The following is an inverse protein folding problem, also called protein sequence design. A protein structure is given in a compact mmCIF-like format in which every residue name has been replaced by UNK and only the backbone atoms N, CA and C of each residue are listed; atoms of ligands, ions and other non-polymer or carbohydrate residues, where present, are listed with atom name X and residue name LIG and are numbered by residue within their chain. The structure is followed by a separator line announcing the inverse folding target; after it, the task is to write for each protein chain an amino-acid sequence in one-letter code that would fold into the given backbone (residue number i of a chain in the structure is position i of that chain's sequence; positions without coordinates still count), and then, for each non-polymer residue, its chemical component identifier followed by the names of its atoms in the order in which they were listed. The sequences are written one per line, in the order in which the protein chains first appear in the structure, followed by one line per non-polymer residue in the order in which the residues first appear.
data_IF_154558276372
#
_entry.id   IF_154558276372
#
_cell.length_a   1.000
_cell.length_b   1.000
_cell.length_c   1.000
_cell.angle_alpha   90.00
_cell.angle_beta   90.00
_cell.angle_gamma   90.00
#
_symmetry.space_group_name_H-M   'P 1'
#
loop_
_entity.id
_entity.type
_entity.pdbx_description
1 polymer ?
#
# COMPACT_ATOMS: atom_id res chain seq x y z
N UNK A 1 7.37 -26.39 12.71
CA UNK A 1 7.61 -26.10 11.07
C UNK A 1 8.07 -24.64 10.95
N UNK A 2 8.92 -24.52 9.97
CA UNK A 2 9.08 -23.46 9.71
C UNK A 2 7.81 -22.03 9.00
N UNK A 3 7.77 -21.35 9.67
CA UNK A 3 7.14 -19.91 9.10
C UNK A 3 7.28 -19.45 7.80
N UNK A 4 6.46 -19.83 6.37
CA UNK A 4 7.07 -19.60 5.34
C UNK A 4 5.70 -18.99 4.31
N UNK A 5 6.04 -18.93 3.55
CA UNK A 5 4.99 -18.43 2.22
C UNK A 5 5.82 -19.25 0.78
N UNK A 6 4.94 -19.81 0.44
CA UNK A 6 5.70 -20.78 -0.96
C UNK A 6 5.00 -20.02 -2.07
N UNK A 7 5.91 -19.10 -3.34
CA UNK A 7 5.29 -18.27 -4.32
C UNK A 7 4.87 -19.72 -5.36
N UNK A 8 3.55 -19.65 -5.61
CA UNK A 8 3.02 -20.72 -6.70
C UNK A 8 3.05 -19.59 -7.97
N UNK A 9 2.87 -18.67 -8.16
CA UNK A 9 2.93 -17.99 -9.50
C UNK A 9 3.53 -16.43 -8.78
N UNK A 10 4.26 -15.76 -9.38
CA UNK A 10 4.24 -14.65 -8.87
C UNK A 10 4.23 -13.37 -9.61
N UNK A 11 2.94 -13.82 -10.68
CA UNK A 11 2.12 -12.64 -11.50
C UNK A 11 2.82 -12.11 -12.62
N UNK A 12 2.74 -10.87 -12.76
CA UNK A 12 3.57 -9.51 -13.57
C UNK A 12 4.99 -9.35 -12.74
N UNK A 13 4.84 -9.29 -11.89
CA UNK A 13 5.82 -8.76 -10.63
C UNK A 13 5.12 -8.62 -9.21
N UNK A 14 6.03 -9.25 -8.65
CA UNK A 14 6.29 -9.43 -6.89
C UNK A 14 7.35 -9.32 -6.55
N UNK A 15 7.87 -8.62 -5.55
CA UNK A 15 8.90 -8.07 -5.18
C UNK A 15 9.06 -7.70 -3.08
N UNK A 16 9.83 -8.09 -2.96
CA UNK A 16 9.88 -8.04 -1.18
C UNK A 16 10.73 -6.59 -1.17
N UNK A 17 9.63 -5.95 -0.36
CA UNK A 17 9.79 -4.48 -0.07
C UNK A 17 9.87 -4.08 1.27
N UNK A 18 10.41 -2.85 1.57
CA UNK A 18 10.09 -2.82 3.16
C UNK A 18 10.04 -1.25 3.04
N UNK A 19 10.42 -0.04 3.93
CA UNK A 19 10.67 1.08 3.65
C UNK A 19 11.94 1.48 3.11
N UNK A 20 12.67 1.07 2.81
CA UNK A 20 14.08 0.98 1.76
C UNK A 20 15.47 1.30 3.03
N UNK A 21 16.33 1.40 2.04
CA UNK A 21 17.81 1.71 2.78
C UNK A 21 18.34 3.02 2.40
N UNK A 22 17.90 3.59 3.69
CA UNK A 22 18.23 4.73 3.79
C UNK A 22 20.11 5.10 4.53
N UNK A 23 20.46 6.40 4.41
CA UNK A 23 21.79 6.62 4.85
C UNK A 23 23.28 6.31 3.62
N UNK A 24 22.30 5.48 3.01
CA UNK A 24 23.79 4.84 1.82
C UNK A 24 23.70 5.76 0.48
N UNK A 25 22.41 6.84 0.40
CA UNK A 25 22.71 7.46 -0.83
C UNK A 25 24.04 8.37 -1.27
N UNK A 26 24.84 8.98 -0.47
CA UNK A 26 25.78 9.60 -0.58
C UNK A 26 27.20 8.49 -1.53
N UNK A 27 26.57 7.30 -1.01
CA UNK A 27 27.70 6.24 -1.98
C UNK A 27 26.91 5.92 -3.13
N UNK A 28 26.39 6.27 -3.46
CA UNK A 28 25.25 5.70 -4.89
C UNK A 28 24.11 4.49 -4.95
N UNK A 29 23.84 4.31 -3.46
CA UNK A 29 23.08 3.20 -3.15
C UNK A 29 21.51 3.73 -3.17
N UNK A 30 21.09 3.33 -4.50
CA UNK A 30 19.44 4.02 -4.42
C UNK A 30 18.35 3.44 -2.97
N UNK A 31 17.67 4.35 -2.48
CA UNK A 31 17.03 3.83 -1.14
C UNK A 31 15.83 2.59 -1.64
N UNK A 32 15.96 2.30 -2.60
CA UNK A 32 14.50 1.53 -2.97
C UNK A 32 13.39 1.85 -1.99
N UNK A 33 12.71 0.78 -1.85
CA UNK A 33 11.47 0.64 -0.90
C UNK A 33 9.92 -0.18 -1.80
N UNK A 34 9.39 0.15 -0.60
CA UNK A 34 7.76 0.05 -1.46
C UNK A 34 7.72 1.52 -1.84
N UNK A 35 7.04 1.06 -3.43
CA UNK A 35 6.48 2.04 -4.29
C UNK A 35 5.35 3.11 -3.74
N UNK A 36 4.72 2.75 -2.62
CA UNK A 36 3.45 3.36 -1.83
C UNK A 36 3.60 2.93 -0.49
N UNK A 37 4.58 3.90 0.17
CA UNK A 37 4.96 3.78 1.34
C UNK A 37 3.86 3.62 2.57
N UNK A 38 2.99 4.52 2.43
CA UNK A 38 1.49 4.79 3.25
C UNK A 38 0.96 3.10 2.96
N UNK A 39 0.72 2.57 1.99
CA UNK A 39 -0.08 1.12 2.27
C UNK A 39 0.95 0.06 2.76
N UNK A 40 2.26 -0.07 2.63
CA UNK A 40 3.14 -0.16 3.83
C UNK A 40 3.28 -0.26 4.95
N UNK A 41 3.36 1.20 5.34
CA UNK A 41 3.04 1.73 7.00
C UNK A 41 1.98 1.14 7.03
N UNK A 42 0.80 1.71 6.67
CA UNK A 42 -0.95 0.75 7.36
C UNK A 42 -0.96 -0.66 7.23
N UNK A 43 -0.71 -1.52 6.44
CA UNK A 43 -0.58 -2.66 6.18
C UNK A 43 -0.07 -3.13 7.54
N UNK A 44 1.54 -2.91 8.05
CA UNK A 44 2.27 -3.41 8.99
C UNK A 44 1.63 -3.33 10.48
N UNK A 45 0.88 -1.55 10.31
CA UNK A 45 0.10 -1.17 11.58
C UNK A 45 -1.06 -2.22 11.89
N UNK A 46 -1.83 -2.27 11.07
CA UNK A 46 -3.21 -3.42 10.76
C UNK A 46 -2.53 -4.60 11.55
N UNK A 47 -1.30 -5.58 11.18
CA UNK A 47 -1.09 -6.42 12.34
C UNK A 47 -0.27 -6.72 13.00
N UNK A 48 0.05 -5.11 13.61
CA UNK A 48 0.81 -4.71 14.55
C UNK A 48 2.22 -5.07 14.68
N UNK A 49 3.14 -5.11 13.12
CA UNK A 49 4.16 -5.19 12.75
C UNK A 49 4.96 -4.05 13.12
N UNK A 50 6.47 -3.70 13.17
CA UNK A 50 7.36 -2.72 12.88
C UNK A 50 6.71 -1.53 11.64
N UNK A 51 6.04 -0.65 12.06
CA UNK A 51 6.20 0.04 10.60
C UNK A 51 7.00 0.13 9.22
N UNK A 52 8.13 -0.19 9.15
CA UNK A 52 8.78 -0.54 8.11
C UNK A 52 9.22 -2.06 7.42
N UNK A 53 8.60 -3.11 8.51
CA UNK A 53 9.03 -4.34 8.13
C UNK A 53 8.48 -5.13 6.74
N UNK A 54 9.19 -5.82 6.47
CA UNK A 54 8.80 -6.15 4.63
C UNK A 54 7.82 -7.32 4.44
N UNK A 55 7.21 -6.52 3.46
CA UNK A 55 5.60 -7.11 2.85
C UNK A 55 6.34 -7.52 1.41
N UNK A 56 5.18 -8.23 0.64
CA UNK A 56 5.24 -8.54 -1.01
C UNK A 56 4.06 -7.19 -1.37
N UNK A 57 5.30 -6.63 -2.48
CA UNK A 57 4.56 -5.69 -3.13
C UNK A 57 4.39 -6.48 -4.95
N UNK A 58 2.83 -6.71 -4.82
CA UNK A 58 2.29 -7.17 -5.94
C UNK A 58 1.97 -6.25 -7.47
N UNK A 59 2.27 -6.21 -7.99
CA UNK A 59 1.97 -4.73 -9.12
C UNK A 59 1.02 -5.80 -10.27
N UNK A 60 0.34 -5.54 -10.94
CA UNK A 60 -0.63 -5.67 -12.02
C UNK A 60 -1.41 -7.16 -11.77
N UNK A 61 -0.79 -7.61 -10.43
CA UNK A 61 -1.65 -8.67 -10.30
C UNK A 61 -1.18 -10.09 -10.81
N UNK A 62 -2.25 -11.18 -10.60
CA UNK A 62 -1.79 -12.50 -11.26
C UNK A 62 -1.13 -13.72 -10.05
N UNK A 63 -0.56 -12.67 -9.13
CA UNK A 63 -0.17 -13.51 -8.23
C UNK A 63 -0.63 -14.64 -7.41
N UNK A 64 -0.18 -15.27 -6.53
CA UNK A 64 -0.86 -16.40 -6.29
C UNK A 64 0.38 -17.30 -4.94
N UNK A 65 -0.28 -17.02 -3.59
CA UNK A 65 0.84 -17.34 -2.70
C UNK A 65 0.07 -18.52 -1.71
N UNK A 66 0.68 -19.67 -1.14
CA UNK A 66 0.32 -20.80 0.00
C UNK A 66 1.31 -20.41 1.04
N UNK A 67 0.39 -19.91 1.99
CA UNK A 67 1.19 -19.49 3.24
C UNK A 67 1.15 -21.43 3.79
N UNK A 68 2.46 -21.72 4.25
CA UNK A 68 2.64 -22.90 4.83
C UNK A 68 2.29 -23.29 6.49
N UNK A 69 1.47 -22.43 7.09
CA UNK A 69 2.01 -22.02 8.33
C UNK A 69 0.53 -21.03 8.70
N UNK A 70 -0.39 -21.36 9.21
CA UNK A 70 -1.80 -20.53 9.83
C UNK A 70 -0.92 -19.07 10.19
N UNK A 71 -1.21 -17.68 9.44
CA UNK A 71 -0.91 -16.58 9.79
C UNK A 71 -2.24 -15.47 9.55
N UNK A 72 -1.71 -14.31 10.44
CA UNK A 72 -2.41 -13.26 10.15
C UNK A 72 -1.87 -12.38 9.37
N UNK A 73 -2.43 -12.07 8.14
CA UNK A 73 -2.39 -10.88 7.18
C UNK A 73 -3.41 -9.57 6.79
N UNK A 74 -2.90 -8.99 6.19
CA UNK A 74 -3.65 -7.86 5.59
C UNK A 74 -3.16 -7.77 3.94
N UNK A 75 -4.21 -6.93 3.71
CA UNK A 75 -3.74 -6.47 1.84
C UNK A 75 -4.04 -5.32 1.45
N UNK A 76 -3.12 -4.56 1.60
CA UNK A 76 -3.01 -2.73 1.25
C UNK A 76 -3.16 -2.21 0.12
N UNK A 77 -3.06 -1.32 -0.39
CA UNK A 77 -2.62 -0.66 -1.73
C UNK A 77 -3.89 -0.28 -2.19
N UNK A 78 -3.62 -0.99 -3.75
CA UNK A 78 -4.69 -1.14 -5.17
C UNK A 78 -5.30 -2.18 -4.92
N UNK A 79 -6.48 -2.64 -4.95
CA UNK A 79 -7.81 -3.87 -5.54
C UNK A 79 -7.06 -4.67 -6.68
N UNK A 80 -6.64 -5.74 -6.38
CA UNK A 80 -6.33 -6.45 -7.41
C UNK A 80 -6.90 -8.05 -6.94
N UNK A 81 -8.07 -7.65 -6.76
CA UNK A 81 -9.10 -8.62 -6.63
C UNK A 81 -8.68 -10.00 -5.84
N UNK A 82 -8.40 -9.26 -4.98
CA UNK A 82 -7.67 -10.82 -3.44
C UNK A 82 -8.66 -11.59 -3.14
N UNK A 83 -8.35 -13.21 -3.33
CA UNK A 83 -9.06 -13.66 -3.06
C UNK A 83 -8.40 -15.00 -1.89
N UNK A 84 -8.86 -15.95 -0.94
CA UNK A 84 -8.71 -16.77 -0.44
C UNK A 84 -9.49 -18.20 -0.33
N UNK A 85 -8.61 -18.92 -1.39
CA UNK A 85 -8.82 -20.21 -1.75
C UNK A 85 -10.68 -19.77 -2.41
N UNK A 86 -10.03 -18.94 -2.94
CA UNK A 86 -11.63 -18.84 -4.28
C UNK A 86 -12.71 -17.71 -3.18
N UNK A 87 -12.45 -17.27 -2.14
CA UNK A 87 -13.08 -17.07 -1.21
C UNK A 87 -12.84 -15.23 -1.61
N UNK A 88 -13.50 -13.97 -2.18
CA UNK A 88 -12.71 -12.84 -2.19
C UNK A 88 -12.68 -12.43 -0.79
N UNK A 89 -11.32 -11.44 -0.68
CA UNK A 89 -11.24 -11.12 0.49
C UNK A 89 -11.20 -9.46 0.29
N UNK A 90 -11.86 -8.35 1.34
CA UNK A 90 -11.55 -7.20 1.43
C UNK A 90 -10.34 -6.48 1.03
N UNK A 91 -9.48 -5.50 0.84
CA UNK A 91 -8.51 -5.01 1.40
C UNK A 91 -8.45 -4.03 2.19
N UNK A 92 -7.32 -3.56 2.46
CA UNK A 92 -7.65 -2.62 3.94
C UNK A 92 -7.70 -3.26 5.18
N UNK A 93 -7.98 -4.70 5.28
CA UNK A 93 -8.13 -5.48 6.72
C UNK A 93 -7.46 -6.45 6.52
N UNK A 94 -7.87 -6.76 8.00
CA UNK A 94 -6.71 -8.43 8.13
C UNK A 94 -7.89 -9.09 8.70
N UNK A 95 -6.88 -11.03 8.06
CA UNK A 95 -7.80 -11.97 7.78
C UNK A 95 -7.07 -13.08 8.23
N UNK A 96 -7.59 -14.15 8.63
CA UNK A 96 -6.33 -15.00 8.81
C UNK A 96 -6.45 -16.22 7.64
N UNK A 97 -5.44 -16.40 7.06
CA UNK A 97 -4.72 -17.46 6.27
C UNK A 97 -4.66 -18.66 7.29
N UNK A 98 -5.67 -20.02 6.65
CA UNK A 98 -5.04 -21.11 7.36
C UNK A 98 -4.01 -21.51 6.76
N UNK A 99 -3.21 -22.78 7.22
CA UNK A 99 -2.02 -23.48 6.62
C UNK A 99 -2.16 -24.39 5.62
N UNK A 100 -1.76 -23.83 4.54
CA UNK A 100 -1.81 -24.61 3.19
C UNK A 100 -2.93 -23.69 2.36
N UNK A 101 -3.86 -22.97 2.66
CA UNK A 101 -5.02 -22.16 2.17
C UNK A 101 -3.57 -21.31 0.98
N UNK A 102 -4.67 -21.08 -0.35
CA UNK A 102 -3.72 -20.22 -1.21
C UNK A 102 -4.75 -18.58 -1.55
N UNK A 103 -3.90 -17.74 -1.40
CA UNK A 103 -4.31 -16.06 -1.82
C UNK A 103 -4.05 -16.11 -2.81
N UNK A 104 -4.80 -15.69 -3.85
CA UNK A 104 -5.11 -15.10 -5.38
C UNK A 104 -4.98 -14.00 -5.50
N UNK A 105 -4.55 -13.11 -6.29
CA UNK A 105 -4.66 -11.78 -7.19
C UNK A 105 -4.95 -12.11 -8.56
N UNK A 106 -6.49 -11.53 -8.60
CA UNK A 106 -6.94 -11.06 -10.09
C UNK A 106 -6.83 -10.11 -10.64
N UNK A 107 -7.00 -9.38 -11.41
CA UNK A 107 -7.01 -8.34 -12.30
C UNK A 107 -6.62 -6.72 -11.49
N UNK A 108 -6.47 -6.05 -11.74
CA UNK A 108 -6.66 -4.67 -11.39
C UNK A 108 -7.99 -3.95 -11.30
N UNK A 109 -8.52 -3.68 -10.07
CA UNK A 109 -9.95 -2.92 -10.24
C UNK A 109 -9.24 -1.09 -10.04
N UNK A 110 -8.61 -1.32 -8.91
CA UNK A 110 -8.38 0.24 -8.53
C UNK A 110 -7.30 -0.24 -7.87
N UNK A 111 -6.41 0.87 -9.01
CA UNK A 111 -4.67 1.23 -8.26
C UNK A 111 -4.12 -0.37 -9.29
N UNK A 112 -2.83 -0.11 -9.19
CA UNK A 112 -1.54 -0.88 -9.72
C UNK A 112 -1.49 -1.92 -8.74
N UNK A 113 -1.07 -1.56 -7.24
CA UNK A 113 -0.18 -2.30 -6.51
C UNK A 113 -0.46 -2.52 -5.41
N UNK A 114 -0.68 -3.93 -5.09
CA UNK A 114 -1.09 -4.32 -3.54
C UNK A 114 0.04 -4.67 -3.09
N UNK A 115 0.00 -4.87 -1.37
CA UNK A 115 0.82 -5.14 -0.32
C UNK A 115 0.30 -5.79 0.39
N UNK A 116 1.00 -7.32 0.39
CA UNK A 116 0.55 -8.43 1.23
C UNK A 116 1.22 -8.34 2.75
N UNK A 117 1.13 -7.70 3.64
CA UNK A 117 1.78 -7.58 5.37
C UNK A 117 0.95 -9.44 5.53
N UNK A 118 2.25 -9.77 6.68
CA UNK A 118 2.39 -10.63 7.18
C UNK A 118 2.54 -10.75 8.34
N UNK A 119 2.20 -11.02 9.68
CA UNK A 119 2.28 -11.03 10.92
C UNK A 119 4.07 -11.69 10.96
N UNK A 120 5.01 -10.65 11.64
CA UNK A 120 6.27 -11.08 11.83
C UNK A 120 7.03 -10.27 10.50
N UNK A 121 6.30 -10.21 9.57
CA UNK A 121 6.89 -9.55 8.15
C UNK A 121 7.77 -10.81 7.27
N UNK A 122 8.14 -10.44 6.23
CA UNK A 122 8.98 -11.16 5.32
C UNK A 122 10.43 -11.11 6.04
N UNK A 123 10.89 -12.29 6.14
CA UNK A 123 12.07 -12.16 7.05
C UNK A 123 13.49 -12.65 6.00
N UNK A 124 13.97 -12.22 4.67
CA UNK A 124 14.79 -12.40 4.28
C UNK A 124 16.42 -11.70 4.88
N UNK A 125 17.17 -11.73 4.87
CA UNK A 125 18.29 -11.29 5.16
C UNK A 125 18.65 -9.91 4.58
N UNK A 126 18.47 -9.01 5.25
CA UNK A 126 18.56 -7.54 5.36
C UNK A 126 20.30 -7.09 4.54
N UNK A 127 20.02 -6.54 3.73
CA UNK A 127 21.14 -5.84 2.76
C UNK A 127 21.07 -4.35 3.02
N UNK A 128 22.52 -3.50 3.60
CA UNK A 128 22.41 -2.26 4.23
C UNK A 128 21.15 -1.90 4.83
N UNK A 129 20.92 -3.01 6.27
CA UNK A 129 19.72 -2.42 6.55
C UNK A 129 18.15 -2.42 6.08
N UNK A 130 18.54 -2.92 5.20
CA UNK A 130 17.29 -3.49 4.42
C UNK A 130 16.77 -4.20 3.87
N UNK A 131 15.73 -4.90 3.54
CA UNK A 131 15.05 -6.15 2.73
C UNK A 131 14.47 -5.48 1.34
N UNK A 132 14.61 -4.14 0.77
CA UNK A 132 14.13 -3.81 -0.37
C UNK A 132 14.75 -4.54 -1.51
N UNK A 133 14.37 -5.19 -2.47
CA UNK A 133 14.68 -5.64 -3.72
C UNK A 133 14.97 -4.41 -4.17
N UNK A 134 16.21 -4.36 -5.03
CA UNK A 134 16.30 -3.04 -5.96
C UNK A 134 17.29 -3.92 -7.47
N UNK A 135 16.28 -4.26 -8.15
CA UNK A 135 16.62 -5.39 -9.06
C UNK A 135 17.42 -4.96 -10.20
N UNK A 136 17.76 -3.50 -10.61
CA UNK A 136 18.70 -3.34 -11.62
C UNK A 136 20.21 -3.67 -11.07
N UNK A 137 20.27 -3.03 -9.70
CA UNK A 137 21.14 -3.47 -8.52
C UNK A 137 21.70 -5.19 -7.97
N UNK A 138 20.76 -5.53 -8.20
CA UNK A 138 20.38 -7.07 -7.74
C UNK A 138 21.07 -6.95 -6.01
N UNK A 139 20.28 -5.91 -5.35
CA UNK A 139 20.22 -6.03 -3.93
C UNK A 139 19.39 -6.42 -3.15
N UNK A 140 19.23 -7.23 -2.16
CA UNK A 140 18.03 -7.57 -1.14
C UNK A 140 16.83 -8.40 -1.50
N UNK A 141 16.24 -8.06 -1.09
CA UNK A 141 14.84 -8.83 -1.16
C UNK A 141 15.38 -10.56 -1.04
N UNK A 142 14.81 -11.52 -1.96
CA UNK A 142 15.12 -13.10 -2.25
C UNK A 142 16.29 -12.77 -3.46
N UNK A 143 17.42 -13.21 -3.35
CA UNK A 143 18.85 -13.15 -4.14
C UNK A 143 18.61 -11.64 -4.85
N UNK A 144 18.11 -10.25 -4.60
CA UNK A 144 18.06 -9.62 -5.31
C UNK A 144 17.41 -9.08 -6.75
N UNK A 145 16.22 -10.11 -6.62
CA UNK A 145 15.66 -10.36 -8.07
C UNK A 145 14.22 -10.34 -8.14
N UNK A 146 13.31 -10.43 -8.56
CA UNK A 146 11.74 -10.25 -8.73
C UNK A 146 11.98 -11.55 -8.17
N UNK A 147 10.75 -11.93 -7.35
CA UNK A 147 9.71 -13.28 -7.06
C UNK A 147 9.59 -14.32 -8.35
N UNK A 148 10.08 -15.84 -8.11
CA UNK A 148 9.88 -16.61 -9.16
C UNK A 148 8.69 -18.11 -8.08
N UNK A 149 8.53 -18.66 -9.11
CA UNK A 149 7.21 -19.61 -9.05
C UNK A 149 8.54 -21.43 -8.21
N UNK A 150 8.05 -21.52 -6.94
CA UNK A 150 8.83 -22.03 -5.73
C UNK A 150 9.71 -21.65 -5.27
N UNK A 151 10.04 -20.42 -4.81
CA UNK A 151 10.55 -19.29 -3.86
C UNK A 151 9.60 -19.46 -2.54
N UNK A 152 10.22 -19.89 -1.43
CA UNK A 152 9.92 -19.87 -0.47
C UNK A 152 10.02 -18.79 1.06
N UNK A 153 9.72 -18.08 1.02
CA UNK A 153 10.01 -16.75 1.58
C UNK A 153 9.52 -17.55 3.61
N UNK A 154 11.05 -16.67 4.03
CA UNK A 154 10.67 -17.15 5.31
C UNK A 154 9.77 -16.07 6.09
N UNK A 155 9.43 -15.82 6.91
CA UNK A 155 7.80 -15.48 7.79
C UNK A 155 8.58 -15.13 9.11
N UNK A 156 9.15 -13.99 9.82
CA UNK A 156 9.64 -13.56 11.06
C UNK A 156 8.67 -13.97 12.17
N UNK A 157 8.98 -13.96 13.55
CA UNK A 157 8.73 -14.58 14.74
C UNK A 157 7.11 -13.45 14.89
N UNK A 158 6.10 -14.17 15.73
CA UNK A 158 4.88 -14.31 15.76
C UNK A 158 4.90 -12.51 16.72
N UNK A 159 4.18 -11.41 15.92
CA UNK A 159 3.69 -10.42 16.80
C UNK A 159 2.72 -10.59 17.61
N UNK A 160 3.13 -9.39 18.79
CA UNK A 160 1.69 -9.41 19.30
C UNK A 160 0.54 -8.46 19.44
N UNK A 161 0.65 -8.26 18.21
CA UNK A 161 -1.05 -7.18 17.82
C UNK A 161 -2.07 -7.08 16.97
N UNK A 162 -1.31 -8.49 15.98
CA UNK A 162 -2.24 -8.82 14.84
C UNK A 162 -3.62 -9.31 15.27
N UNK A 163 -4.12 -8.50 15.34
CA UNK A 163 -6.33 -8.97 15.68
C UNK A 163 -6.43 -9.46 14.12
N UNK A 164 -7.13 -10.83 13.65
CA UNK A 164 -8.28 -10.16 12.24
C UNK A 164 -9.30 -9.69 13.13
N UNK A 165 -9.89 -8.69 11.91
CA UNK A 165 -10.99 -7.96 11.83
C UNK A 165 -10.19 -6.34 12.12
N UNK A 166 -8.81 -6.12 12.62
CA UNK A 166 -8.80 -4.76 12.28
C UNK A 166 -8.70 -3.96 10.95
N UNK A 167 -9.16 -3.16 10.49
CA UNK A 167 -9.31 -2.42 9.63
C UNK A 167 -9.14 -1.06 9.48
N UNK A 168 -8.63 -0.41 8.29
CA UNK A 168 -8.83 0.86 7.90
C UNK A 168 -10.29 1.49 7.45
N UNK A 169 -10.60 2.97 8.67
CA UNK A 169 -11.95 3.36 7.95
C UNK A 169 -11.47 3.40 6.59
N UNK A 170 -13.40 3.23 5.92
CA UNK A 170 -13.16 3.78 4.50
C UNK A 170 -12.81 4.90 3.97
N UNK A 171 -12.98 5.98 4.90
CA UNK A 171 -13.18 7.32 4.50
C UNK A 171 -11.53 7.75 4.52
N UNK A 172 -10.45 6.95 4.99
CA UNK A 172 -9.21 7.15 4.81
C UNK A 172 -8.20 6.55 3.52
N UNK A 173 -9.55 5.63 2.96
CA UNK A 173 -8.64 4.80 1.73
C UNK A 173 -8.44 5.75 0.88
N UNK A 174 -7.33 5.84 0.12
CA UNK A 174 -7.01 6.38 -0.70
C UNK A 174 -7.87 5.81 -2.25
N UNK A 175 -8.66 6.69 -2.69
CA UNK A 175 -9.05 6.04 -4.05
C UNK A 175 -7.98 6.44 -5.35
N UNK A 176 -8.41 5.65 -6.32
CA UNK A 176 -7.35 6.48 -7.54
C UNK A 176 -8.52 6.90 -8.93
N UNK A 177 -8.85 8.50 -8.68
CA UNK A 177 -9.53 9.11 -9.47
C UNK A 177 -9.28 8.67 -10.95
N UNK A 178 -10.45 8.69 -12.43
CA UNK A 178 -9.85 8.68 -13.34
C UNK A 178 -8.72 9.56 -13.82
N UNK A 179 -8.78 11.22 -13.60
CA UNK A 179 -8.03 12.04 -13.59
C UNK A 179 -6.94 12.62 -11.99
N UNK A 180 -5.99 12.42 -12.30
CA UNK A 180 -5.07 12.51 -10.46
C UNK A 180 -4.61 14.10 -10.56
N UNK A 181 -4.72 14.61 -9.67
CA UNK A 181 -4.29 15.88 -9.29
C UNK A 181 -2.96 15.83 -8.36
N UNK A 182 -1.95 16.15 -9.04
CA UNK A 182 -0.66 16.13 -8.11
C UNK A 182 -0.17 17.15 -7.85
N UNK A 183 0.05 17.66 -6.32
CA UNK A 183 0.43 18.51 -5.95
C UNK A 183 1.83 18.61 -5.68
N UNK A 184 2.35 19.99 -6.20
CA UNK A 184 3.85 19.96 -6.56
C UNK A 184 4.14 21.30 -5.40
N UNK A 185 5.64 21.16 -5.25
CA UNK A 185 6.43 22.63 -4.28
C UNK A 185 7.11 22.67 -5.62
N UNK A 186 7.69 23.74 -6.11
CA UNK A 186 8.73 24.46 -6.98
C UNK A 186 10.49 23.41 -6.54
N UNK A 187 10.71 22.93 -7.54
CA UNK A 187 12.07 22.16 -7.61
C UNK A 187 13.51 23.02 -7.76
N UNK A 188 14.37 22.31 -6.85
CA UNK A 188 15.70 23.37 -7.24
C UNK A 188 16.17 24.20 -8.44
N UNK A 189 15.63 23.20 -9.55
CA UNK A 189 15.90 24.37 -10.94
C UNK A 189 14.80 24.99 -11.13
N UNK A 190 13.70 25.28 -10.89
CA UNK A 190 12.34 26.11 -11.21
C UNK A 190 12.97 27.02 -12.01
N UNK A 191 13.60 27.71 -11.79
CA UNK A 191 14.34 29.16 -12.58
C UNK A 191 15.17 28.96 -13.69
N UNK A 192 15.21 27.94 -13.87
CA UNK A 192 15.67 27.04 -15.07
C UNK A 192 14.82 26.77 -16.64
N UNK A 193 13.78 27.16 -16.54
CA UNK A 193 12.31 27.14 -16.90
C UNK A 193 12.00 28.05 -17.55
N UNK A 194 11.15 28.08 -19.00
CA UNK A 194 10.61 29.43 -18.83
C UNK A 194 9.40 29.86 -17.62
N UNK A 195 9.08 31.01 -18.75
CA UNK A 195 7.36 31.20 -18.08
C UNK A 195 6.45 30.25 -18.02
N UNK A 196 6.37 30.51 -20.19
CA UNK A 196 5.57 29.47 -20.34
C UNK A 196 5.74 27.84 -20.70
N UNK A 197 7.31 27.28 -20.44
CA UNK A 197 6.93 26.25 -20.06
C UNK A 197 6.75 25.78 -18.56
N UNK A 198 6.75 26.60 -17.60
CA UNK A 198 6.09 26.32 -16.37
C UNK A 198 4.71 26.66 -16.18
N UNK A 199 4.15 27.54 -17.41
CA UNK A 199 2.71 27.68 -17.76
C UNK A 199 2.16 26.20 -17.94
N UNK A 200 2.71 26.18 -18.98
CA UNK A 200 2.92 24.58 -19.68
C UNK A 200 2.71 23.39 -18.87
N UNK A 201 3.83 23.29 -17.92
CA UNK A 201 3.65 22.50 -16.61
C UNK A 201 2.97 22.19 -16.13
N UNK A 202 1.79 23.33 -15.35
CA UNK A 202 0.93 23.22 -14.50
C UNK A 202 -0.33 23.50 -14.98
N UNK A 203 -0.57 23.81 -16.25
CA UNK A 203 -2.18 23.74 -17.12
C UNK A 203 -2.36 22.80 -17.81
N UNK A 204 -1.40 21.74 -17.95
CA UNK A 204 -1.40 20.64 -19.12
C UNK A 204 -2.33 19.21 -18.76
N UNK A 205 -2.33 18.30 -19.02
CA UNK A 205 -2.58 17.04 -18.77
C UNK A 205 -1.39 16.17 -19.38
N UNK A 206 -0.89 15.15 -18.47
CA UNK A 206 0.22 14.01 -18.76
C UNK A 206 -0.23 12.59 -18.82
N UNK A 207 -0.15 12.14 -19.59
CA UNK A 207 -0.25 10.34 -19.64
C UNK A 207 0.74 9.54 -18.94
N UNK A 208 0.65 8.79 -18.21
CA UNK A 208 1.45 7.92 -17.41
C UNK A 208 1.72 6.94 -18.64
N UNK A 209 3.21 7.12 -19.26
CA UNK A 209 3.39 5.92 -20.17
C UNK A 209 3.73 4.58 -20.04
N UNK A 210 3.83 3.76 -20.55
CA UNK A 210 3.83 2.24 -20.50
C UNK A 210 4.96 2.06 -20.40
N UNK A 211 6.41 3.12 -20.33
CA UNK A 211 7.76 2.95 -20.63
C UNK A 211 7.93 2.99 -18.89
N UNK A 212 6.98 3.64 -18.04
CA UNK A 212 7.10 3.85 -17.14
C UNK A 212 7.37 2.05 -16.02
N UNK A 213 8.32 2.54 -14.77
CA UNK A 213 8.30 1.23 -13.83
C UNK A 213 8.73 1.97 -12.52
N UNK A 214 9.58 1.42 -11.63
CA UNK A 214 9.84 1.68 -10.08
C UNK A 214 11.01 2.75 -9.90
N UNK A 215 12.09 3.14 -11.14
CA UNK A 215 12.84 4.25 -11.09
C UNK A 215 11.76 5.49 -11.42
N UNK A 216 10.86 5.70 -12.20
CA UNK A 216 9.86 7.05 -12.53
C UNK A 216 9.19 6.73 -13.23
N UNK A 217 8.03 7.60 -13.32
CA UNK A 217 6.99 7.63 -14.41
C UNK A 217 7.34 8.81 -15.36
N UNK A 218 7.34 8.07 -16.51
CA UNK A 218 7.54 8.89 -17.97
C UNK A 218 5.94 9.35 -17.60
N UNK A 219 6.05 10.49 -18.61
CA UNK A 219 4.50 11.03 -18.64
C UNK A 219 4.51 11.62 -20.46
N UNK A 220 4.07 11.75 -21.18
CA UNK A 220 3.23 11.80 -22.20
C UNK A 220 2.35 12.98 -22.05
N UNK A 221 3.10 14.27 -22.82
CA UNK A 221 2.02 15.37 -22.46
C UNK A 221 2.99 16.57 -23.40
N UNK A 222 2.64 17.52 -23.30
CA UNK A 222 3.18 19.01 -24.10
C UNK A 222 4.74 19.24 -23.66
N UNK A 223 5.45 19.48 -24.39
CA UNK A 223 7.07 19.87 -24.14
C UNK A 223 7.17 20.88 -23.15
N UNK A 224 7.87 20.68 -21.82
CA UNK A 224 8.36 21.78 -20.90
C UNK A 224 9.33 22.76 -21.62
N UNK A 225 9.67 23.96 -21.72
CA UNK A 225 10.36 24.48 -22.45
C UNK A 225 11.30 25.15 -21.47
N UNK A 226 12.88 24.35 -21.13
CA UNK A 226 13.74 25.72 -20.14
C UNK A 226 14.37 26.93 -21.04
N UNK A 227 14.92 27.67 -20.68
CA UNK A 227 16.02 28.89 -21.13
C UNK A 227 17.24 28.15 -21.46
N UNK A 228 16.64 28.66 -23.13
CA UNK A 228 17.80 28.45 -24.01
C UNK A 228 18.11 27.40 -24.34
N UNK A 229 16.93 25.96 -24.34
CA UNK A 229 16.97 24.75 -24.49
C UNK A 229 17.88 23.99 -23.63
N UNK A 230 18.06 24.17 -22.52
CA UNK A 230 19.48 23.83 -21.85
C UNK A 230 18.37 23.20 -20.70
N UNK A 231 18.65 21.45 -20.84
CA UNK A 231 17.50 20.23 -19.68
C UNK A 231 18.69 19.60 -18.99
N UNK A 232 19.99 20.05 -19.27
CA UNK A 232 21.04 19.34 -18.56
C UNK A 232 21.68 20.08 -17.40
N UNK A 233 22.07 19.58 -16.36
CA UNK A 233 22.37 20.36 -15.36
C UNK A 233 23.92 19.57 -14.65
N UNK A 234 24.59 20.64 -14.18
CA UNK A 234 25.56 19.25 -13.18
C UNK A 234 24.93 18.70 -12.17
N UNK A 235 25.24 17.08 -12.31
CA UNK A 235 24.58 16.16 -11.68
C UNK A 235 24.26 16.40 -9.84
N UNK A 236 22.87 16.27 -9.45
CA UNK A 236 22.83 16.82 -8.23
C UNK A 236 21.23 16.34 -7.88
N UNK A 237 21.36 16.04 -6.37
CA UNK A 237 20.58 14.97 -5.41
C UNK A 237 19.50 15.21 -6.07
N UNK A 238 18.72 13.80 -5.58
CA UNK A 238 16.92 13.89 -6.23
C UNK A 238 16.70 13.05 -5.14
N UNK A 239 15.24 13.51 -4.62
CA UNK A 239 14.58 12.77 -3.98
C UNK A 239 13.15 12.16 -4.89
N UNK A 240 12.42 10.76 -4.17
CA UNK A 240 11.13 10.65 -4.07
C UNK A 240 10.33 11.60 -4.37
N UNK A 241 9.45 11.37 -5.43
CA UNK A 241 8.86 13.23 -6.23
C UNK A 241 9.48 13.65 -6.41
N UNK A 242 10.78 13.96 -7.37
CA UNK A 242 11.30 14.93 -8.03
C UNK A 242 11.01 14.96 -9.45
N UNK A 243 10.52 16.12 -10.44
CA UNK A 243 10.12 15.86 -11.66
C UNK A 243 10.89 16.34 -12.17
N UNK A 244 12.12 15.70 -12.99
CA UNK A 244 13.13 15.93 -13.78
C UNK A 244 12.27 15.70 -15.39
N UNK A 245 12.68 17.19 -15.88
CA UNK A 245 12.40 17.62 -17.33
C UNK A 245 13.60 16.96 -18.34
N UNK A 246 14.29 16.03 -19.04
CA UNK A 246 15.02 15.43 -20.00
C UNK A 246 14.95 16.09 -21.19
N UNK A 247 16.17 16.28 -22.09
CA UNK A 247 16.40 16.36 -23.35
C UNK A 247 15.05 16.80 -24.33
N UNK A 248 14.22 15.58 -24.15
CA UNK A 248 12.72 15.88 -24.95
C UNK A 248 11.93 16.89 -24.42
N UNK A 249 12.08 17.22 -23.28
CA UNK A 249 11.18 18.47 -22.68
C UNK A 249 9.83 17.47 -22.26
N UNK A 250 10.04 16.27 -21.76
CA UNK A 250 8.82 15.62 -21.07
C UNK A 250 8.94 15.16 -19.68
N UNK A 251 8.03 15.43 -18.31
CA UNK A 251 8.39 15.21 -17.38
C UNK A 251 8.77 13.59 -17.21
N UNK A 252 9.46 13.15 -15.86
CA UNK A 252 9.81 12.14 -15.58
C UNK A 252 9.54 12.06 -14.19
N UNK A 253 8.85 11.55 -13.14
CA UNK A 253 8.42 11.70 -11.61
C UNK A 253 9.35 10.59 -11.12
N UNK A 254 10.77 10.77 -10.71
CA UNK A 254 11.45 10.09 -9.91
C UNK A 254 10.75 9.00 -8.78
N UNK A 255 10.79 7.38 -8.85
CA UNK A 255 10.20 6.70 -7.81
C UNK A 255 11.06 6.21 -6.78
N UNK A 256 10.52 4.79 -6.84
CA UNK A 256 11.57 4.39 -5.45
C UNK A 256 12.36 3.86 -5.61
N UNK A 257 12.82 3.45 -7.02
CA UNK A 257 14.17 2.85 -7.48
C UNK A 257 14.98 4.01 -7.74
N UNK A 258 14.76 5.06 -7.74
CA UNK A 258 15.23 5.97 -8.59
C UNK A 258 16.67 6.31 -8.33
N UNK A 259 17.60 6.70 -9.27
CA UNK A 259 18.97 7.15 -9.03
C UNK A 259 19.59 7.67 -7.84
N UNK A 260 20.31 7.98 -7.11
CA UNK A 260 21.47 9.12 -5.69
C UNK A 260 21.21 10.53 -6.36
N UNK A 261 21.77 11.10 -8.09
CA UNK A 261 21.96 11.99 -8.26
C UNK A 261 21.50 11.78 -9.62
N UNK A 262 21.09 13.00 -10.31
CA UNK A 262 20.71 13.10 -11.56
C UNK A 262 21.04 14.42 -12.42
N UNK A 263 21.08 14.16 -13.82
CA UNK A 263 21.72 14.99 -14.76
C UNK A 263 20.73 16.01 -15.27
N UNK A 264 19.27 16.26 -14.73
CA UNK A 264 18.52 17.01 -15.78
C UNK A 264 17.68 17.80 -14.73
N UNK A 265 17.15 18.86 -14.92
CA UNK A 265 16.94 20.49 -14.50
C UNK A 265 15.49 19.78 -14.05
N UNK A 266 15.04 20.43 -12.53
CA UNK A 266 14.09 19.51 -11.49
C UNK A 266 13.00 20.89 -11.62
N UNK A 267 12.17 20.71 -12.29
CA UNK A 267 10.93 21.84 -12.32
C UNK A 267 10.22 21.31 -11.05
N UNK A 268 10.14 20.56 -10.40
CA UNK A 268 9.47 20.71 -9.07
C UNK A 268 9.46 19.32 -8.37
N UNK A 269 9.38 19.19 -7.12
CA UNK A 269 8.55 17.93 -6.31
C UNK A 269 7.66 17.74 -5.80
N UNK A 270 7.16 16.35 -6.31
CA UNK A 270 5.54 15.88 -5.34
C UNK A 270 5.67 15.98 -4.18
N UNK A 271 4.62 16.57 -3.46
CA UNK A 271 4.29 16.38 -1.80
C UNK A 271 4.45 14.83 -1.36
N UNK A 272 4.73 14.54 0.00
CA UNK A 272 4.96 13.11 0.30
C UNK A 272 3.48 12.26 0.61
N UNK A 273 2.48 13.32 0.68
CA UNK A 273 1.39 13.03 0.60
C UNK A 273 0.58 12.20 -1.05
N UNK A 274 1.19 12.86 -1.85
CA UNK A 274 0.47 12.11 -3.13
C UNK A 274 1.22 11.38 -3.60
N UNK A 275 2.60 10.66 -3.13
CA UNK A 275 2.93 9.51 -3.23
C UNK A 275 2.33 8.55 -3.99
N UNK A 276 1.88 8.28 -3.28
CA UNK A 276 0.43 6.84 -3.23
C UNK A 276 -0.27 6.97 -4.35
N UNK A 277 -0.90 8.42 -4.92
CA UNK A 277 -1.32 8.43 -6.09
C UNK A 277 -0.60 8.15 -7.14
N UNK A 278 0.63 8.55 -7.53
CA UNK A 278 1.40 8.35 -8.20
C UNK A 278 1.98 6.61 -8.58
N UNK A 279 1.95 5.86 -7.24
CA UNK A 279 2.48 4.85 -7.11
C UNK A 279 1.64 3.73 -7.53
N UNK A 280 0.54 4.19 -7.58
CA UNK A 280 -1.22 3.62 -8.18
C UNK A 280 -1.37 3.71 -9.54
N UNK A 281 -1.13 4.70 -9.61
CA UNK A 281 -1.04 5.25 -11.26
C UNK A 281 -0.78 4.58 -12.33
N UNK A 282 -2.12 3.48 -13.36
CA UNK A 282 -1.53 2.38 -14.12
C UNK A 282 -0.81 3.66 -15.19
N UNK A 283 -0.17 2.69 -16.47
CA UNK A 283 -0.60 2.76 -17.70
C UNK A 283 -1.35 3.75 -18.11
N UNK A 284 -1.81 5.05 -18.98
CA UNK A 284 -2.78 5.68 -19.57
C UNK A 284 -3.31 6.37 -18.80
N UNK A 285 -3.23 6.61 -17.56
CA UNK A 285 -3.59 7.50 -16.25
C UNK A 285 -3.33 8.48 -16.41
N UNK A 286 -4.36 9.75 -16.65
CA UNK A 286 -3.96 11.55 -16.59
C UNK A 286 -3.83 12.14 -15.62
N UNK A 287 -2.92 13.07 -15.46
CA UNK A 287 -2.38 13.67 -14.25
C UNK A 287 -1.93 14.75 -14.51
N UNK A 288 -2.67 15.87 -13.53
CA UNK A 288 -2.37 17.17 -14.04
C UNK A 288 -1.72 17.56 -12.86
N UNK A 289 -0.36 18.94 -12.62
CA UNK A 289 0.12 19.48 -11.55
C UNK A 289 -0.71 20.63 -11.10
N UNK A 290 -0.56 20.25 -9.41
CA UNK A 290 -0.86 21.32 -8.83
C UNK A 290 -0.24 22.17 -8.35
N UNK A 291 0.43 23.22 -8.40
CA UNK A 291 2.04 24.42 -7.35
C UNK A 291 1.19 24.77 -6.09
N UNK A 292 1.54 23.72 -4.87
CA UNK A 292 1.46 24.87 -3.49
C UNK A 292 2.46 25.23 -2.49
N UNK A 293 2.36 25.87 -1.59
CA UNK A 293 3.54 26.33 -1.45
C UNK A 293 4.24 25.59 -0.08
N UNK A 294 5.26 25.67 0.00
CA UNK A 294 6.28 24.64 1.42
C UNK A 294 5.29 24.48 2.53
N UNK A 295 4.66 25.64 2.67
CA UNK A 295 3.74 25.33 4.21
C UNK A 295 2.74 24.84 3.94
N UNK A 296 2.07 24.66 2.96
CA UNK A 296 0.82 23.72 2.85
C UNK A 296 1.34 22.25 2.61
N UNK A 297 2.41 21.79 2.10
CA UNK A 297 2.71 20.92 1.82
C UNK A 297 2.93 20.01 3.11
N UNK A 298 3.70 21.00 4.00
CA UNK A 298 4.16 20.53 5.71
C UNK A 298 3.22 20.32 6.17
N UNK A 299 1.80 20.79 6.33
CA UNK A 299 0.75 21.15 6.75
C UNK A 299 0.04 19.92 6.50
N UNK A 300 -0.23 19.29 5.18
CA UNK A 300 -1.14 18.11 4.59
C UNK A 300 0.02 17.28 5.34
N UNK A 301 1.19 16.91 5.51
CA UNK A 301 2.01 15.64 5.81
C UNK A 301 1.95 15.56 7.08
N UNK A 302 1.77 16.82 8.10
CA UNK A 302 1.40 16.58 9.53
C UNK A 302 0.34 16.31 9.97
N UNK A 303 -1.07 16.84 9.26
CA UNK A 303 -2.29 16.05 9.29
C UNK A 303 -2.51 14.43 8.75
N UNK A 304 -1.90 14.47 7.77
CA UNK A 304 -1.77 12.93 7.11
C UNK A 304 -1.43 12.13 8.44
N UNK A 305 -0.25 12.61 8.93
CA UNK A 305 0.39 11.68 9.88
C UNK A 305 -0.26 11.79 11.36
N UNK A 306 -0.97 12.58 11.95
CA UNK A 306 -1.72 12.67 13.10
C UNK A 306 -2.54 12.02 12.70
N UNK A 307 -3.68 11.77 11.56
CA UNK A 307 -5.06 11.27 11.15
C UNK A 307 -4.49 9.45 11.20
N UNK A 308 -3.46 9.29 10.60
CA UNK A 308 -2.71 8.05 10.38
C UNK A 308 -2.45 7.04 12.05
N UNK A 309 -1.90 8.02 12.93
CA UNK A 309 -1.47 7.62 14.21
C UNK A 309 -2.53 7.95 15.18
N UNK A 310 -3.52 8.42 15.33
CA UNK A 310 -4.68 8.69 15.93
C UNK A 310 -5.73 7.73 15.63
N UNK A 311 -5.70 7.07 14.27
CA UNK A 311 -6.82 5.84 13.90
C UNK A 311 -7.10 5.35 15.09
N UNK A 312 -7.94 4.68 15.78
CA UNK A 312 -8.09 3.09 15.63
C UNK A 312 -8.54 2.38 15.22
N UNK A 313 -7.51 1.53 14.38
CA UNK A 313 -7.50 0.65 13.46
C UNK A 313 -8.33 -0.50 14.08
N UNK A 314 -9.24 -0.61 15.12
CA UNK A 314 -9.86 -2.11 15.91
C UNK A 314 -11.08 -1.31 15.48
N UNK A 315 -11.63 -0.19 15.27
CA UNK A 315 -13.11 0.43 14.76
C UNK A 315 -13.71 0.41 13.85
N UNK A 316 -12.51 -0.04 12.65
CA UNK A 316 -12.93 -0.31 11.15
C UNK A 316 -13.78 -1.35 10.96
N UNK A 317 -14.26 -2.13 11.85
CA UNK A 317 -14.83 -3.10 11.62
C UNK A 317 -16.38 -2.73 11.56
N UNK A 318 -16.76 -2.59 10.26
CA UNK A 318 -18.12 -2.75 9.78
C UNK A 318 -18.86 -3.36 11.27
N UNK A 319 -19.76 -2.44 11.66
CA UNK A 319 -20.68 -3.35 12.49
C UNK A 319 -22.03 -3.11 11.39
N UNK A 320 -21.77 -4.09 10.77
CA UNK A 320 -23.68 -5.14 10.68
C UNK A 320 -24.24 -5.25 11.75
N UNK A 321 -25.06 -4.57 12.74
CA UNK A 321 -25.94 -5.36 13.54
C UNK A 321 -27.12 -5.47 12.57
N UNK A 322 -27.15 -7.05 12.58
CA UNK A 322 -28.32 -7.31 12.43
C UNK A 322 -29.77 -7.45 13.57
N UNK A 323 -30.54 -6.65 13.57
CA UNK A 323 -32.04 -6.99 14.04
C UNK A 323 -32.60 -8.78 14.25
N UNK A 324 -32.25 -9.62 14.60
CA UNK A 324 -33.57 -10.58 14.77
C UNK A 324 -34.68 -10.99 15.92
N UNK A 325 -36.00 -11.15 15.53
CA UNK A 325 -36.77 -11.34 16.81
C UNK A 325 -37.07 -12.84 17.31
N UNK A 326 -36.62 -13.11 18.24
CA UNK A 326 -36.33 -14.34 18.54
C UNK A 326 -38.17 -14.23 19.80
N UNK A 327 -38.70 -15.15 19.59
CA UNK A 327 -39.96 -14.86 20.75
C UNK A 327 -40.30 -13.89 21.26
N UNK A 328 -40.50 -12.63 20.31
CA UNK A 328 -41.02 -11.91 20.25
C UNK A 328 -40.29 -10.92 21.26
N UNK A 329 -38.77 -10.63 21.62
CA UNK A 329 -37.89 -9.83 21.58
C UNK A 329 -37.22 -9.72 20.13
N UNK A 330 -36.64 -8.29 20.20
CA UNK A 330 -35.53 -8.10 19.39
C UNK A 330 -34.04 -8.13 20.17
N UNK A 331 -33.71 -9.14 19.19
CA UNK A 331 -32.05 -9.26 19.57
C UNK A 331 -31.08 -8.20 18.74
N UNK A 332 -29.94 -8.11 19.05
CA UNK A 332 -29.12 -7.35 18.23
C UNK A 332 -28.02 -8.36 18.12
N UNK A 333 -27.89 -8.57 16.53
CA UNK A 333 -26.65 -9.37 16.59
C UNK A 333 -24.99 -8.77 15.82
N UNK A 334 -24.30 -8.40 16.96
CA UNK A 334 -23.21 -8.58 16.51
C UNK A 334 -22.49 -9.27 15.24
N UNK A 335 -22.26 -9.21 13.85
CA UNK A 335 -21.42 -9.67 13.23
C UNK A 335 -20.17 -9.94 13.32
N UNK A 336 -19.29 -9.02 13.86
CA UNK A 336 -18.38 -9.01 14.05
C UNK A 336 -17.05 -9.42 14.43
N UNK A 337 -17.57 -10.93 15.55
CA UNK A 337 -16.74 -11.43 15.66
C UNK A 337 -17.31 -13.19 15.40
N UNK A 338 -16.32 -14.00 15.27
CA UNK A 338 -16.63 -15.56 15.24
C UNK A 338 -15.59 -15.68 16.23
N UNK A 339 -16.29 -16.25 17.78
CA UNK A 339 -17.64 -16.52 17.35
C UNK A 339 -18.53 -15.51 17.95
N UNK A 340 -19.86 -15.19 17.48
CA UNK A 340 -20.90 -14.18 17.59
C UNK A 340 -21.33 -13.43 18.78
N UNK A 341 -21.46 -12.87 19.51
CA UNK A 341 -21.99 -12.29 20.77
C UNK A 341 -23.54 -11.68 20.44
N UNK A 342 -24.40 -12.38 21.02
CA UNK A 342 -26.28 -12.03 21.23
C UNK A 342 -25.88 -10.74 22.43
N UNK A 343 -26.07 -10.10 21.91
CA UNK A 343 -26.62 -8.65 23.23
C UNK A 343 -28.30 -9.20 23.81
N UNK A 344 -28.76 -9.39 24.61
CA UNK A 344 -30.28 -9.27 24.85
C UNK A 344 -30.76 -7.67 25.01
N UNK A 345 -31.86 -7.07 24.96
CA UNK A 345 -32.07 -6.20 25.08
C UNK A 345 -32.12 -6.28 26.18
N UNK A 346 -31.87 -6.93 27.30
CA UNK A 346 -31.96 -6.83 29.39
C UNK A 346 -30.47 -6.79 29.85
N UNK A 347 -28.98 -6.63 28.66
CA UNK A 347 -27.94 -6.99 28.54
C UNK A 347 -27.22 -7.65 29.36
N UNK A 348 -27.90 -9.15 28.80
CA UNK A 348 -27.56 -10.35 28.69
C UNK A 348 -26.32 -10.64 27.80
N UNK A 349 -25.26 -11.21 27.71
CA UNK A 349 -24.07 -11.49 26.46
C UNK A 349 -24.16 -13.11 26.44
N UNK A 350 -24.78 -13.85 24.86
CA UNK A 350 -25.03 -14.93 24.87
C UNK A 350 -23.96 -15.38 23.74
N UNK A 351 -22.90 -16.17 23.75
CA UNK A 351 -21.45 -16.65 22.78
C UNK A 351 -22.55 -17.66 22.12
N UNK A 352 -21.89 -17.47 20.53
CA UNK A 352 -22.30 -18.37 19.36
C UNK A 352 -21.15 -19.06 18.88
N UNK A 353 -21.30 -20.27 18.39
CA UNK A 353 -20.15 -21.50 17.59
C UNK A 353 -21.24 -21.79 16.91
N UNK A 354 -20.55 -21.37 15.55
CA UNK A 354 -20.73 -22.17 14.22
C UNK A 354 -20.08 -23.27 14.10
N UNK A 355 -20.04 -24.61 14.14
CA UNK A 355 -18.85 -25.72 13.78
C UNK A 355 -18.95 -25.79 12.39
N UNK A 356 -20.53 -25.79 11.68
CA UNK A 356 -19.82 -25.67 10.43
C UNK A 356 -20.83 -24.85 9.11
N UNK A 357 -20.22 -23.72 9.29
CA UNK A 357 -20.64 -22.52 8.42
C UNK A 357 -22.32 -22.37 8.26
N UNK A 358 -23.11 -23.06 8.85
CA UNK A 358 -24.69 -23.31 8.80
C UNK A 358 -24.78 -22.36 10.47
N UNK A 359 -25.28 -21.17 10.54
CA UNK A 359 -25.99 -20.37 11.52
C UNK A 359 -26.84 -21.29 12.10
N UNK A 360 -26.53 -21.82 13.40
CA UNK A 360 -27.66 -22.71 14.22
C UNK A 360 -27.43 -22.05 15.78
N UNK A 361 -27.95 -20.77 16.30
CA UNK A 361 -28.48 -20.21 16.98
C UNK A 361 -29.20 -21.04 18.38
N UNK A 362 -27.74 -21.42 19.51
CA UNK A 362 -28.29 -22.05 20.84
C UNK A 362 -28.65 -20.81 21.46
N UNK A 363 -29.46 -20.63 21.82
CA UNK A 363 -29.74 -19.68 23.11
C UNK A 363 -29.80 -20.52 24.48
N UNK A 364 -28.83 -19.97 24.93
CA UNK A 364 -28.91 -20.61 26.65
C UNK A 364 -29.17 -19.67 27.54
N UNK A 365 -29.99 -19.86 28.27
CA UNK A 365 -30.69 -19.34 29.37
C UNK A 365 -29.29 -18.64 30.27
N UNK A 366 -29.08 -17.66 30.52
CA UNK A 366 -27.97 -17.06 31.25
C UNK A 366 -29.31 -17.40 32.99
N UNK A 367 -28.26 -18.04 34.05
CA UNK A 367 -28.90 -17.88 34.73
C UNK A 367 -28.76 -16.68 36.05
N UNK A 368 -29.70 -16.13 36.03
CA UNK A 368 -30.41 -14.87 36.59
C UNK A 368 -30.99 -14.26 36.03
N UNK A 369 -31.85 -14.18 34.95
CA UNK A 369 -32.89 -13.20 34.23
C UNK A 369 -34.26 -13.70 34.13
N UNK A 370 -34.59 -13.57 35.40
CA UNK A 370 -36.26 -14.12 35.62
C UNK A 370 -37.41 -13.14 34.20
N UNK A 371 -37.78 -13.76 33.57
CA UNK A 371 -38.75 -13.30 32.62
C UNK A 371 -40.06 -13.02 33.34
N UNK A 372 -40.43 -11.96 33.15
CA UNK A 372 -41.64 -11.48 33.83
C UNK A 372 -42.53 -11.50 32.38
#
# INVERSE_FOLDING_TARGET
MTRSITVLNPGALSLVQDAGRTGYQGYGVSVSGAMDPEALFIGNHLIGNDSGAAVIEVTFGGAEFRFETELVAAITGGDLQPSLDGTPLDTWETFVAPSRSVLRFGVPVEGLRAYLCVEGGIDVPPVLGSRSTHVSSRIGGLAGAPLSAGDSLPVGGRGTGANPGNALPAELRNSTPGEITIRVVRGPQYSSFTDGGVGTFLSSAYTVSDKSDRQGLRLDGPIIETIGGKYDIVSDAVVFGSVQVPGDGRPIVLMADRQTTGGYAKIATVVSVDLPLLAQAPPGAVMRFEEISMQQAQSLLRQSRSTLLDTDFRSGLRSTSESINLGGAAWQMDLKFRPFKISSPNGGMVAVSTPDGNLTVRVAEVPGSTVQ
#
